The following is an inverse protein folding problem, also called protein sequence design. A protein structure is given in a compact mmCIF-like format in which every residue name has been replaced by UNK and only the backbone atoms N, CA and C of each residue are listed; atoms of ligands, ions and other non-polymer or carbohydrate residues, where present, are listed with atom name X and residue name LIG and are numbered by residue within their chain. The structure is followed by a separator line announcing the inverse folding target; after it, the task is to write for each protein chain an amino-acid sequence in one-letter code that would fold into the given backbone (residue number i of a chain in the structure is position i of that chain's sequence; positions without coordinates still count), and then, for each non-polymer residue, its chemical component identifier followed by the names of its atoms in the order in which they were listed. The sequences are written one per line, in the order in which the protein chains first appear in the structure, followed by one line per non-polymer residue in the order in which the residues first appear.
data_IF_517510151984
#
_entry.id   IF_517510151984
#
_cell.length_a   1.000
_cell.length_b   1.000
_cell.length_c   1.000
_cell.angle_alpha   90.00
_cell.angle_beta   90.00
_cell.angle_gamma   90.00
#
_symmetry.space_group_name_H-M   'P 1'
#
loop_
_entity.id
_entity.type
_entity.pdbx_description
1 polymer ?
#
# COMPACT_ATOMS: atom_id res chain seq x y z
N UNK A 1 28.23 -7.58 30.03
CA UNK A 1 27.47 -8.08 28.46
C UNK A 1 27.57 -7.20 27.04
N UNK A 2 27.94 -8.62 26.67
CA UNK A 2 28.29 -8.41 25.08
C UNK A 2 27.39 -7.35 24.58
N UNK A 3 27.88 -6.55 23.55
CA UNK A 3 26.74 -5.76 22.97
C UNK A 3 26.55 -6.41 21.44
N UNK A 4 25.16 -7.05 21.05
CA UNK A 4 24.66 -7.74 20.31
C UNK A 4 24.44 -6.68 18.98
N UNK A 5 25.21 -5.44 18.81
CA UNK A 5 24.36 -4.05 17.85
C UNK A 5 25.34 -5.05 16.39
N UNK A 6 26.10 -5.30 16.50
CA UNK A 6 26.74 -5.81 14.80
C UNK A 6 25.77 -6.99 14.48
N UNK A 7 25.45 -7.89 15.07
CA UNK A 7 24.62 -8.92 14.94
C UNK A 7 23.12 -8.39 14.68
N UNK A 8 22.71 -7.98 15.17
CA UNK A 8 21.71 -6.88 14.94
C UNK A 8 21.77 -6.19 13.52
N UNK A 9 22.53 -5.82 13.23
CA UNK A 9 22.94 -5.13 11.93
C UNK A 9 22.94 -5.51 10.55
N UNK A 10 23.79 -6.51 10.72
CA UNK A 10 24.22 -7.30 9.77
C UNK A 10 22.62 -8.61 9.98
N UNK A 11 22.16 -9.18 10.62
CA UNK A 11 20.48 -9.81 10.40
C UNK A 11 19.25 -8.86 9.29
N UNK A 12 19.39 -7.70 10.04
CA UNK A 12 18.63 -6.67 9.05
C UNK A 12 19.01 -6.32 7.81
N UNK A 13 20.61 -5.97 7.64
CA UNK A 13 20.63 -6.36 6.21
C UNK A 13 20.65 -7.56 5.45
N UNK A 14 20.65 -8.63 5.86
CA UNK A 14 20.03 -9.92 5.39
C UNK A 14 19.10 -10.34 5.09
N UNK A 15 18.42 -10.23 5.80
CA UNK A 15 16.64 -9.87 6.23
C UNK A 15 15.43 -8.80 5.31
N UNK A 16 16.28 -7.85 4.76
CA UNK A 16 15.87 -6.54 4.05
C UNK A 16 14.62 -5.94 5.09
N UNK A 17 15.56 -5.96 6.19
CA UNK A 17 14.33 -4.99 7.42
C UNK A 17 14.93 -4.45 8.30
N UNK A 18 14.11 -3.08 8.94
CA UNK A 18 14.73 -2.04 9.90
C UNK A 18 15.16 -3.19 11.24
N UNK A 19 16.53 -2.50 11.70
CA UNK A 19 16.73 -3.12 13.10
C UNK A 19 15.91 -3.48 14.32
N UNK A 20 14.67 -2.54 14.45
CA UNK A 20 14.12 -2.96 15.49
C UNK A 20 12.99 -4.24 14.92
N UNK A 21 12.52 -4.78 14.12
CA UNK A 21 12.15 -5.84 13.64
C UNK A 21 13.08 -6.81 14.05
N UNK A 22 14.58 -6.88 14.06
CA UNK A 22 14.84 -8.26 14.46
C UNK A 22 14.83 -8.57 16.14
N UNK A 23 14.01 -10.04 16.29
CA UNK A 23 14.50 -10.32 17.69
C UNK A 23 15.26 -11.10 17.74
N UNK A 24 16.51 -11.43 18.68
CA UNK A 24 17.45 -12.28 19.25
C UNK A 24 17.39 -13.45 20.64
N UNK A 25 17.05 -14.42 20.47
CA UNK A 25 16.89 -14.69 21.88
C UNK A 25 18.08 -14.88 22.79
N UNK A 26 17.43 -14.30 24.29
CA UNK A 26 18.03 -13.96 24.95
C UNK A 26 18.58 -15.07 25.83
N UNK A 27 18.24 -16.67 25.54
CA UNK A 27 18.71 -17.63 26.24
C UNK A 27 20.41 -17.72 25.43
N UNK A 28 20.25 -17.75 24.14
CA UNK A 28 21.33 -18.06 23.32
C UNK A 28 22.52 -16.92 23.14
N UNK A 29 21.75 -15.72 24.15
CA UNK A 29 22.98 -14.26 23.61
C UNK A 29 24.53 -14.90 24.05
N UNK A 30 25.11 -16.00 24.36
CA UNK A 30 26.36 -16.13 24.19
C UNK A 30 26.97 -17.05 22.42
N UNK A 31 26.02 -17.75 21.67
CA UNK A 31 25.85 -17.87 20.71
C UNK A 31 26.29 -17.21 19.55
N UNK A 32 24.95 -16.04 19.56
CA UNK A 32 24.80 -15.41 18.91
C UNK A 32 25.72 -13.90 18.84
N UNK A 33 26.77 -13.69 20.27
CA UNK A 33 27.50 -12.88 20.24
C UNK A 33 28.96 -13.13 19.30
N UNK A 34 28.93 -14.83 19.35
CA UNK A 34 30.44 -15.49 18.54
C UNK A 34 30.27 -15.14 17.37
N UNK A 35 28.60 -14.96 16.46
CA UNK A 35 28.76 -15.18 15.12
C UNK A 35 28.69 -13.91 14.33
N UNK A 36 30.56 -13.44 13.70
CA UNK A 36 30.83 -11.84 13.60
C UNK A 36 30.34 -12.04 11.78
N UNK A 37 30.15 -13.03 11.22
CA UNK A 37 30.43 -13.33 10.07
C UNK A 37 28.46 -13.02 9.39
N UNK A 38 28.86 -12.71 7.90
CA UNK A 38 26.87 -13.30 7.17
C UNK A 38 26.87 -14.10 7.00
N UNK A 39 27.71 -15.43 7.09
CA UNK A 39 27.18 -16.53 6.59
C UNK A 39 26.93 -17.37 8.40
N UNK A 40 27.74 -16.63 9.40
CA UNK A 40 27.10 -17.19 10.83
C UNK A 40 25.76 -16.92 10.99
N UNK A 41 25.55 -15.43 10.66
CA UNK A 41 23.84 -14.82 11.37
C UNK A 41 23.06 -15.29 10.02
N UNK A 42 23.00 -15.64 9.00
CA UNK A 42 22.30 -16.70 8.02
C UNK A 42 22.20 -17.92 8.45
N UNK A 43 23.21 -18.77 9.25
CA UNK A 43 22.99 -20.10 9.76
C UNK A 43 21.99 -20.09 11.34
N UNK A 44 22.27 -18.62 11.90
CA UNK A 44 21.04 -18.42 13.13
C UNK A 44 19.86 -18.02 12.52
N UNK A 45 19.81 -17.32 11.68
CA UNK A 45 18.22 -17.22 10.81
C UNK A 45 17.22 -18.36 10.64
N UNK A 46 18.46 -19.16 10.30
CA UNK A 46 18.01 -20.51 9.80
C UNK A 46 17.58 -21.58 10.60
N UNK A 47 18.39 -21.82 12.06
CA UNK A 47 18.17 -22.37 13.29
C UNK A 47 16.71 -21.67 14.16
N UNK A 48 16.72 -20.73 13.67
CA UNK A 48 15.70 -19.79 14.61
C UNK A 48 16.17 -18.81 15.75
N UNK A 49 17.04 -18.65 15.89
CA UNK A 49 17.71 -17.61 17.25
C UNK A 49 17.45 -16.45 16.60
N UNK A 50 17.41 -16.22 15.65
CA UNK A 50 17.18 -15.01 15.15
C UNK A 50 16.09 -14.36 14.07
N UNK A 51 14.74 -13.89 14.33
CA UNK A 51 13.76 -14.12 14.19
C UNK A 51 13.66 -12.25 13.24
N UNK A 52 12.96 -12.20 12.52
CA UNK A 52 12.46 -11.06 11.65
C UNK A 52 10.62 -11.19 12.45
N UNK A 53 10.34 -10.20 13.17
CA UNK A 53 9.32 -9.85 13.89
C UNK A 53 8.60 -9.37 12.55
N UNK A 54 7.05 -10.09 12.97
CA UNK A 54 5.91 -10.01 12.22
C UNK A 54 6.00 -8.42 11.88
N UNK A 55 5.57 -7.30 10.69
CA UNK A 55 4.42 -6.14 10.47
C UNK A 55 3.13 -6.28 11.39
N UNK A 56 3.00 -5.65 12.43
CA UNK A 56 1.98 -5.43 12.72
C UNK A 56 0.95 -4.72 11.93
N UNK A 57 -0.10 -5.28 11.16
CA UNK A 57 -1.32 -4.71 10.13
C UNK A 57 -2.02 -4.27 10.58
N UNK A 58 -2.66 -2.99 10.38
CA UNK A 58 -3.76 -2.36 10.70
C UNK A 58 -5.20 -2.85 10.14
N UNK A 59 -6.10 -3.38 11.00
CA UNK A 59 -7.49 -3.92 10.16
C UNK A 59 -8.01 -2.60 9.37
N UNK A 60 -8.22 -3.68 7.96
CA UNK A 60 -9.33 -2.70 6.94
C UNK A 60 -10.76 -3.35 7.12
N UNK A 61 -11.27 -3.73 8.32
CA UNK A 61 -12.41 -4.58 8.51
C UNK A 61 -13.55 -3.32 8.12
N UNK A 62 -13.01 -1.83 9.24
CA UNK A 62 -14.23 -0.77 9.24
C UNK A 62 -14.09 -0.36 7.56
N UNK A 63 -12.97 0.01 7.05
CA UNK A 63 -12.56 0.37 5.38
C UNK A 63 -13.40 -0.26 4.69
N UNK A 64 -13.79 -1.88 4.74
CA UNK A 64 -14.21 -2.90 3.89
C UNK A 64 -15.20 -2.36 3.77
N UNK A 65 -15.53 -2.66 5.51
CA UNK A 65 -17.75 -2.42 5.48
C UNK A 65 -18.15 -0.64 5.01
N UNK A 66 -17.37 0.09 5.15
CA UNK A 66 -17.87 1.26 4.72
C UNK A 66 -18.06 1.42 2.82
N UNK A 67 -16.50 0.62 2.49
CA UNK A 67 -16.26 0.98 1.03
C UNK A 67 -17.77 -0.21 0.36
N UNK A 68 -18.14 -1.41 0.83
CA UNK A 68 -19.11 -2.27 0.59
C UNK A 68 -20.49 -1.34 1.01
N UNK A 69 -20.73 -0.37 1.67
CA UNK A 69 -21.62 0.62 1.94
C UNK A 69 -21.81 1.56 1.27
N UNK A 70 -20.82 2.16 0.71
CA UNK A 70 -20.51 3.07 -0.25
C UNK A 70 -21.10 2.48 -1.39
N UNK A 71 -20.48 1.27 -2.34
CA UNK A 71 -21.09 0.74 -3.24
C UNK A 71 -22.33 0.78 -3.70
N UNK A 72 -23.19 0.34 -2.23
CA UNK A 72 -24.54 -0.41 -2.56
C UNK A 72 -25.43 1.24 -2.69
N UNK A 73 -24.80 2.22 -2.50
CA UNK A 73 -25.22 4.01 -2.59
C UNK A 73 -25.73 4.16 -1.38
N UNK A 74 -24.86 3.56 0.10
CA UNK A 74 -25.30 4.22 1.20
C UNK A 74 -24.27 5.25 1.36
N UNK A 75 -24.43 6.45 2.71
CA UNK A 75 -23.57 7.59 2.71
C UNK A 75 -23.24 8.37 1.90
N UNK A 76 -24.22 8.56 0.79
CA UNK A 76 -23.99 9.71 -0.71
C UNK A 76 -25.01 10.46 -0.31
N UNK A 77 -25.63 11.00 0.75
CA UNK A 77 -25.98 11.78 1.11
C UNK A 77 -26.44 13.49 0.31
N UNK A 78 -27.58 14.22 0.57
CA UNK A 78 -27.92 15.54 -0.07
C UNK A 78 -26.00 16.28 -0.03
N UNK A 79 -25.63 16.22 0.97
CA UNK A 79 -24.32 17.22 1.09
C UNK A 79 -23.22 16.98 0.61
N UNK A 80 -23.56 15.24 0.43
CA UNK A 80 -22.22 14.81 -0.07
C UNK A 80 -22.16 14.24 -1.48
N UNK A 81 -23.18 15.17 -2.07
CA UNK A 81 -23.31 15.34 -4.05
C UNK A 81 -22.81 16.38 -4.39
N UNK A 82 -22.72 16.56 -5.56
CA UNK A 82 -22.26 18.05 -6.45
C UNK A 82 -23.01 18.67 -6.91
N UNK A 83 -23.14 19.71 -7.33
CA UNK A 83 -24.16 20.90 -7.96
C UNK A 83 -23.95 20.30 -9.69
N UNK A 84 -22.38 20.03 -9.56
CA UNK A 84 -21.86 20.03 -11.21
C UNK A 84 -20.56 19.18 -11.05
N UNK A 85 -20.89 17.92 -12.09
CA UNK A 85 -19.58 17.34 -12.20
C UNK A 85 -19.41 17.16 -13.85
N UNK A 86 -18.37 17.32 -13.88
CA UNK A 86 -17.51 17.65 -15.35
C UNK A 86 -16.92 16.04 -16.13
N UNK A 87 -17.22 15.38 -17.10
CA UNK A 87 -16.30 14.14 -17.12
C UNK A 87 -15.80 13.99 -18.19
N UNK A 88 -14.60 14.18 -18.42
CA UNK A 88 -13.54 14.59 -19.31
C UNK A 88 -12.59 13.42 -19.79
N UNK A 89 -13.05 12.15 -20.16
CA UNK A 89 -12.54 10.95 -20.43
C UNK A 89 -11.52 11.46 -21.74
N UNK A 90 -10.51 11.01 -21.73
CA UNK A 90 -10.14 11.04 -22.91
C UNK A 90 -10.37 9.54 -23.48
N UNK A 91 -11.55 9.49 -24.62
CA UNK A 91 -12.06 8.19 -24.85
C UNK A 91 -13.69 8.31 -24.78
N UNK A 92 -14.40 6.91 -24.38
CA UNK A 92 -15.55 7.06 -23.71
C UNK A 92 -16.30 7.20 -22.48
N UNK A 93 -16.81 8.13 -22.33
CA UNK A 93 -17.61 8.50 -20.55
C UNK A 93 -18.44 7.20 -20.69
N UNK A 94 -18.31 6.43 -21.43
CA UNK A 94 -19.81 5.12 -20.59
C UNK A 94 -19.51 4.48 -19.57
N UNK A 95 -17.81 4.10 -18.99
CA UNK A 95 -17.55 3.74 -17.70
C UNK A 95 -17.81 4.73 -16.56
N UNK A 96 -17.74 5.76 -16.86
CA UNK A 96 -18.02 6.99 -15.35
C UNK A 96 -19.28 7.60 -15.51
N UNK A 97 -20.05 7.29 -16.12
CA UNK A 97 -21.75 7.68 -16.05
C UNK A 97 -22.37 7.08 -15.08
N UNK A 98 -22.36 5.84 -14.37
CA UNK A 98 -23.14 5.25 -13.64
C UNK A 98 -22.61 5.84 -12.16
N UNK A 99 -21.62 6.38 -11.95
CA UNK A 99 -20.96 6.67 -10.84
C UNK A 99 -20.90 8.46 -10.90
N UNK A 100 -20.90 9.37 -12.10
CA UNK A 100 -20.93 10.64 -11.67
C UNK A 100 -23.24 10.99 -11.35
N UNK A 101 -23.42 10.37 -11.88
CA UNK A 101 -24.91 10.36 -12.18
C UNK A 101 -25.28 10.06 -10.22
N UNK A 102 -24.89 9.28 -9.84
CA UNK A 102 -24.96 8.81 -8.50
C UNK A 102 -24.43 10.39 -7.32
N UNK A 103 -23.45 10.80 -8.04
CA UNK A 103 -22.83 12.04 -7.04
C UNK A 103 -23.59 13.26 -7.54
N UNK A 104 -24.49 13.68 -8.62
CA UNK A 104 -24.72 14.61 -8.88
C UNK A 104 -26.43 14.89 -7.75
N UNK A 105 -26.23 16.01 -7.60
CA UNK A 105 -27.44 16.32 -6.69
C UNK A 105 -28.51 16.56 -7.46
N UNK A 106 -30.00 16.68 -7.29
CA UNK A 106 -31.04 16.61 -8.15
C UNK A 106 -30.83 18.54 -8.85
N UNK A 107 -31.33 18.28 -9.73
CA UNK A 107 -31.24 19.57 -10.61
C UNK A 107 -29.43 20.16 -10.80
N UNK A 108 -28.92 18.89 -10.34
CA UNK A 108 -27.28 19.70 -10.76
C UNK A 108 -26.97 19.42 -12.10
N UNK A 109 -25.75 20.29 -12.91
CA UNK A 109 -25.51 19.96 -14.28
C UNK A 109 -24.24 18.43 -14.17
N UNK A 110 -24.65 17.51 -15.25
CA UNK A 110 -23.31 16.98 -15.73
C UNK A 110 -22.67 17.41 -17.10
N UNK A 111 -21.82 17.81 -17.09
CA UNK A 111 -20.93 17.65 -18.31
C UNK A 111 -20.63 16.52 -18.88
N UNK A 112 -20.17 16.10 -19.70
CA UNK A 112 -19.76 14.73 -20.57
C UNK A 112 -19.27 15.31 -21.71
N UNK A 113 -17.82 14.77 -21.74
CA UNK A 113 -16.90 15.14 -22.90
C UNK A 113 -16.60 13.44 -23.60
N UNK A 114 -16.95 13.60 -24.87
CA UNK A 114 -16.61 11.98 -25.66
C UNK A 114 -15.53 12.36 -26.83
N UNK A 115 -14.77 11.77 -26.49
CA UNK A 115 -13.69 12.24 -27.92
C UNK A 115 -13.41 10.32 -28.49
N UNK A 116 -13.33 10.59 -30.09
CA UNK A 116 -13.84 9.32 -30.79
C UNK A 116 -12.14 8.99 -31.00
N UNK A 117 -11.01 10.35 -30.69
CA UNK A 117 -9.98 10.21 -31.03
C UNK A 117 -8.77 9.83 -29.72
N UNK A 118 -7.63 8.65 -29.91
CA UNK A 118 -6.85 8.85 -28.63
C UNK A 118 -5.67 9.82 -28.96
N UNK A 119 -5.15 10.17 -27.67
CA UNK A 119 -4.24 10.64 -27.14
C UNK A 119 -3.04 11.31 -28.64
N UNK A 120 -3.23 12.12 -29.52
CA UNK A 120 -2.83 13.10 -30.62
C UNK A 120 -0.96 13.21 -30.47
N UNK A 121 -0.78 13.38 -28.95
CA UNK A 121 0.60 14.07 -28.38
C UNK A 121 1.03 13.03 -27.70
N UNK A 122 2.17 12.51 -28.24
CA UNK A 122 2.98 11.36 -28.14
C UNK A 122 3.44 10.40 -28.62
N UNK A 123 4.14 10.31 -29.61
CA UNK A 123 5.33 9.60 -30.64
C UNK A 123 5.88 10.67 -31.14
N UNK A 124 7.37 10.75 -30.40
CA UNK A 124 8.03 11.78 -31.37
C UNK A 124 9.66 10.45 -31.00
N UNK A 125 9.29 9.72 -32.20
CA UNK A 125 10.60 8.40 -32.39
C UNK A 125 11.92 9.03 -32.58
N UNK A 126 12.26 10.16 -32.19
CA UNK A 126 13.55 10.71 -32.62
C UNK A 126 13.81 12.46 -32.02
N UNK A 127 14.46 12.24 -31.12
CA UNK A 127 15.69 13.29 -30.54
C UNK A 127 16.74 12.75 -29.43
#
# INVERSE_FOLDING_TARGET
MSSLRVQKRLASSILRCGNKKIWLDPNEANEIANANTRQSVRKLIKDGLIIKKPVAVHSRFRTRKNNEARRKGRHMGHDDQYHAVDLDPYGTPAQFLDGAVQCIKKNGVLCVTAIDMPLLCGNNPHS
#
